data_IF_629799419078
#
_entry.id   IF_629799419078
#
_cell.length_a   1.000
_cell.length_b   1.000
_cell.length_c   1.000
_cell.angle_alpha   90.00
_cell.angle_beta   90.00
_cell.angle_gamma   90.00
#
_symmetry.space_group_name_H-M   'P 1'
#
loop_
_entity.id
_entity.type
_entity.pdbx_description
1 polymer ?
#
# COMPACT_ATOMS: atom_id res chain seq x y z
N UNK A 1 38.43 -25.38 5.67
CA UNK A 1 37.66 -24.40 6.60
C UNK A 1 37.23 -23.08 5.54
N UNK A 2 36.56 -23.62 4.84
CA UNK A 2 35.63 -22.34 3.54
C UNK A 2 34.25 -22.46 3.61
N UNK A 3 33.81 -23.62 3.83
CA UNK A 3 32.09 -24.05 3.92
C UNK A 3 31.16 -23.12 4.60
N UNK A 4 32.04 -23.33 5.92
CA UNK A 4 31.17 -22.31 7.38
C UNK A 4 30.85 -20.66 7.00
N UNK A 5 32.34 -20.34 6.48
CA UNK A 5 31.57 -18.94 5.52
C UNK A 5 30.76 -18.59 4.75
N UNK A 6 30.51 -19.45 3.85
CA UNK A 6 29.35 -20.11 2.71
C UNK A 6 28.10 -19.89 3.36
N UNK A 7 27.79 -20.57 4.10
CA UNK A 7 26.90 -20.93 5.19
C UNK A 7 26.53 -20.13 6.01
N UNK A 8 27.14 -19.16 6.50
CA UNK A 8 26.93 -17.42 7.30
C UNK A 8 26.57 -16.65 6.49
N UNK A 9 27.13 -16.33 4.82
CA UNK A 9 26.93 -15.59 4.27
C UNK A 9 25.45 -16.20 3.36
N UNK A 10 24.95 -17.35 3.46
CA UNK A 10 23.66 -17.15 3.25
C UNK A 10 22.25 -17.36 4.06
N UNK A 11 23.14 -17.70 5.25
CA UNK A 11 21.99 -17.21 5.99
C UNK A 11 21.50 -15.89 6.42
N UNK A 12 23.06 -14.63 6.43
CA UNK A 12 22.49 -13.61 6.42
C UNK A 12 21.40 -12.80 5.13
N UNK A 13 21.96 -13.72 3.89
CA UNK A 13 21.22 -13.19 2.72
C UNK A 13 19.66 -13.66 2.69
N UNK A 14 19.08 -14.60 3.61
CA UNK A 14 17.72 -15.49 3.44
C UNK A 14 17.11 -14.15 4.46
N UNK A 15 17.90 -13.70 5.60
CA UNK A 15 17.39 -13.21 6.94
C UNK A 15 17.18 -11.56 6.10
N UNK A 16 17.95 -11.10 4.99
CA UNK A 16 17.83 -9.59 4.76
C UNK A 16 16.77 -9.39 3.20
N UNK A 17 15.62 -10.76 3.00
CA UNK A 17 14.72 -11.08 1.89
C UNK A 17 13.57 -9.84 2.44
N UNK A 18 13.42 -9.27 1.43
CA UNK A 18 12.17 -8.31 1.71
C UNK A 18 10.79 -9.04 1.74
N UNK A 19 10.37 -9.54 3.15
CA UNK A 19 9.42 -10.39 3.09
C UNK A 19 8.58 -9.08 3.18
N UNK A 20 8.55 -7.93 4.14
CA UNK A 20 7.61 -6.47 4.47
C UNK A 20 6.43 -6.21 2.97
N UNK A 21 7.25 -5.91 1.72
CA UNK A 21 6.43 -5.24 0.89
C UNK A 21 5.49 -6.11 0.69
N UNK A 22 5.29 -7.53 0.41
CA UNK A 22 4.57 -8.38 0.20
C UNK A 22 3.26 -8.34 1.28
N UNK A 23 3.51 -8.64 2.06
CA UNK A 23 2.81 -8.41 3.83
C UNK A 23 1.56 -7.61 3.15
N UNK A 24 1.98 -6.15 2.58
CA UNK A 24 1.12 -4.83 2.90
C UNK A 24 0.17 -5.14 1.48
N UNK A 25 0.46 -5.46 0.51
CA UNK A 25 -0.10 -5.77 -0.71
C UNK A 25 -1.30 -7.20 -0.93
N UNK A 26 -0.82 -7.72 0.00
CA UNK A 26 -2.25 -9.04 0.64
C UNK A 26 -3.14 -8.53 1.21
N UNK A 27 -2.60 -7.56 2.55
CA UNK A 27 -3.93 -6.78 3.18
C UNK A 27 -4.58 -5.57 2.05
N UNK A 28 -3.65 -5.02 1.63
CA UNK A 28 -4.40 -4.15 0.57
C UNK A 28 -5.76 -4.72 -0.20
N UNK A 29 -5.36 -5.85 -0.50
CA UNK A 29 -6.25 -7.03 -1.19
C UNK A 29 -7.46 -6.86 -0.84
N UNK A 30 -7.00 -7.59 0.43
CA UNK A 30 -8.39 -8.35 1.60
C UNK A 30 -8.82 -7.12 1.72
N UNK A 31 -8.94 -6.10 2.48
CA UNK A 31 -9.80 -4.75 2.82
C UNK A 31 -10.17 -4.55 1.64
N UNK A 32 -9.94 -4.05 0.15
CA UNK A 32 -10.64 -3.61 -0.80
C UNK A 32 -11.65 -4.64 -1.75
N UNK A 33 -11.37 -6.06 -1.61
CA UNK A 33 -11.96 -6.63 -2.19
C UNK A 33 -13.52 -6.76 -1.54
N UNK A 34 -13.73 -6.49 -0.38
CA UNK A 34 -14.46 -6.79 0.66
C UNK A 34 -15.27 -5.73 0.60
N UNK A 35 -15.24 -4.51 -0.20
CA UNK A 35 -15.83 -3.65 -0.20
C UNK A 35 -16.61 -2.97 -1.31
N UNK A 36 -17.64 -2.19 -0.75
CA UNK A 36 -18.64 -1.77 -1.74
C UNK A 36 -18.45 -1.12 -3.12
N UNK A 37 -16.57 -0.94 -3.18
CA UNK A 37 -16.20 -0.24 -4.48
C UNK A 37 -15.01 -0.75 -4.66
N UNK A 38 -14.66 -2.07 -4.53
CA UNK A 38 -13.57 -2.77 -4.82
C UNK A 38 -12.52 -1.91 -5.50
N UNK A 39 -13.02 -1.36 -6.74
CA UNK A 39 -12.25 -0.78 -8.34
C UNK A 39 -11.60 0.22 -7.65
N UNK A 40 -12.19 1.00 -7.43
CA UNK A 40 -12.31 2.46 -6.85
C UNK A 40 -11.05 2.48 -5.40
N UNK A 41 -11.32 1.50 -4.24
CA UNK A 41 -10.86 1.05 -3.10
C UNK A 41 -9.14 0.85 -3.71
N UNK A 42 -8.83 -0.22 -4.51
CA UNK A 42 -7.79 -0.12 -5.25
C UNK A 42 -6.95 0.84 -6.03
N UNK A 43 -7.52 1.71 -6.36
CA UNK A 43 -7.45 2.97 -7.29
C UNK A 43 -6.60 3.88 -6.00
N UNK A 44 -7.48 3.96 -5.45
CA UNK A 44 -6.97 5.47 -4.45
C UNK A 44 -5.87 4.33 -3.93
N UNK A 45 -5.33 3.21 -3.13
CA UNK A 45 -4.28 2.54 -2.38
C UNK A 45 -2.93 2.31 -3.74
N UNK A 46 -3.36 2.17 -5.14
CA UNK A 46 -2.21 2.25 -5.74
C UNK A 46 -2.03 3.43 -6.45
N UNK A 47 -2.27 4.67 -6.35
CA UNK A 47 -2.40 5.95 -6.57
C UNK A 47 -1.43 6.50 -5.44
N UNK A 48 -1.51 6.14 -3.88
CA UNK A 48 -0.52 6.58 -3.02
C UNK A 48 0.40 5.41 -2.62
N UNK A 49 2.05 5.69 -3.26
CA UNK A 49 3.24 5.04 -2.62
C UNK A 49 3.77 4.75 -1.02
N UNK A 50 2.73 4.93 -0.14
CA UNK A 50 2.75 4.82 1.26
C UNK A 50 1.61 3.53 1.17
N UNK A 51 1.12 3.35 0.53
CA UNK A 51 0.19 2.03 0.71
C UNK A 51 1.31 0.72 0.95
N UNK A 52 2.18 0.72 -0.12
CA UNK A 52 3.12 -0.63 -0.04
C UNK A 52 3.60 -0.99 1.42
N UNK A 53 3.42 0.34 2.15
CA UNK A 53 3.69 0.67 3.84
C UNK A 53 3.02 0.21 4.75
N UNK A 54 1.83 0.22 4.05
CA UNK A 54 1.47 0.14 4.98
C UNK A 54 0.84 -1.25 5.62
N UNK A 55 0.98 -1.35 6.92
CA UNK A 55 0.99 -2.26 7.99
C UNK A 55 -0.16 -2.98 8.84
N UNK A 56 -1.14 -2.10 8.86
CA UNK A 56 -2.18 -2.41 8.87
C UNK A 56 -3.65 -1.55 8.50
N UNK A 57 -4.68 -1.98 8.90
CA UNK A 57 -6.13 -1.48 8.33
C UNK A 57 -5.98 0.20 8.66
N UNK A 58 -5.81 0.42 9.52
CA UNK A 58 -5.89 2.01 10.17
C UNK A 58 -4.89 2.80 9.45
N UNK A 59 -3.72 2.28 8.35
CA UNK A 59 -2.79 2.62 7.47
C UNK A 59 -3.67 3.14 6.00
N UNK A 60 -4.24 1.99 5.67
CA UNK A 60 -5.07 1.50 4.88
C UNK A 60 -6.14 2.62 4.75
N UNK A 61 -6.96 3.00 5.82
CA UNK A 61 -7.90 4.06 5.96
C UNK A 61 -7.75 5.34 6.06
N UNK A 62 -6.14 5.69 6.39
CA UNK A 62 -6.15 7.16 6.49
C UNK A 62 -5.67 7.59 4.73
N UNK A 63 -5.08 6.38 4.05
CA UNK A 63 -4.85 6.42 2.78
C UNK A 63 -6.28 6.54 2.19
N UNK A 64 -7.00 6.17 1.93
CA UNK A 64 -8.23 6.44 1.51
C UNK A 64 -8.69 7.45 1.13
N UNK A 65 -9.16 7.74 3.16
CA UNK A 65 -9.48 9.11 3.62
C UNK A 65 -8.92 10.32 2.54
N UNK A 66 -7.22 10.43 2.92
CA UNK A 66 -6.74 11.71 2.00
C UNK A 66 -6.94 11.16 0.92
N UNK A 67 -7.04 10.20 -0.49
CA UNK A 67 -7.48 9.86 -1.71
C UNK A 67 -8.73 10.77 -1.70
N UNK A 68 -9.70 9.87 -1.38
CA UNK A 68 -11.14 10.76 -1.11
C UNK A 68 -10.86 12.17 -1.49
N UNK A 69 -10.61 13.04 -0.05
CA UNK A 69 -10.55 14.23 -0.25
C UNK A 69 -9.64 14.77 -0.82
N UNK A 70 -9.03 14.52 -1.39
CA UNK A 70 -8.21 15.32 -2.93
C UNK A 70 -9.15 15.06 -4.20
N UNK A 71 -9.67 13.96 -4.19
CA UNK A 71 -10.58 13.99 -5.56
C UNK A 71 -11.68 14.94 -4.92
N UNK A 72 -12.20 15.23 -4.10
CA UNK A 72 -13.58 15.58 -3.50
C UNK A 72 -12.81 17.53 -3.42
N UNK A 73 -11.80 17.89 -3.58
CA UNK A 73 -11.12 19.23 -3.92
C UNK A 73 -10.87 19.35 -4.72
N UNK A 74 -10.75 18.54 -5.68
CA UNK A 74 -10.59 18.55 -7.27
C UNK A 74 -11.90 18.99 -8.35
N UNK A 75 -13.01 18.01 -7.56
CA UNK A 75 -14.62 18.48 -8.05
C UNK A 75 -15.18 19.57 -7.40
N UNK A 76 -14.83 20.06 -6.36
CA UNK A 76 -15.29 21.19 -6.11
C UNK A 76 -14.56 21.88 -6.84
N UNK A 77 -13.69 22.44 -6.94
CA UNK A 77 -12.89 23.21 -7.76
C UNK A 77 -13.26 22.91 -8.72
N UNK A 78 -13.54 22.14 -9.48
CA UNK A 78 -14.41 21.97 -11.25
C UNK A 78 -15.59 22.41 -11.31
N UNK A 79 -16.49 22.83 -10.03
CA UNK A 79 -17.19 23.00 -10.05
C UNK A 79 -17.71 24.63 -10.20
N UNK A 80 -16.96 25.03 -8.84
CA UNK A 80 -16.70 26.18 -8.38
C UNK A 80 -16.25 27.21 -9.39
N UNK A 81 -15.42 26.61 -10.72
CA UNK A 81 -14.69 27.14 -11.86
C UNK A 81 -15.72 27.37 -12.72
N UNK A 82 -16.86 26.92 -13.06
CA UNK A 82 -18.23 26.81 -13.41
C UNK A 82 -19.36 27.96 -13.29
N UNK A 83 -19.22 28.33 -11.91
CA UNK A 83 -19.83 29.64 -11.34
C UNK A 83 -19.48 30.85 -11.38
#
# INVERSE_FOLDING_TARGET
MMMIKKYLVLTLVVISSPISIYAGKDLMIRECHNAPVPTICMQCLDSDPASVRAADPVAIAGILINCLDSQLHILAKQVFAYI
#
